data_IF_667795091767
#
_entry.id   IF_667795091767
#
_cell.length_a   1.000
_cell.length_b   1.000
_cell.length_c   1.000
_cell.angle_alpha   90.00
_cell.angle_beta   90.00
_cell.angle_gamma   90.00
#
_symmetry.space_group_name_H-M   'P 1'
#
loop_
_entity.id
_entity.type
_entity.pdbx_description
1 polymer ?
#
# COMPACT_ATOMS: atom_id res chain seq x y z
N UNK A 1 -6.24 13.48 -4.61
CA UNK A 1 -7.67 14.45 -3.99
C UNK A 1 -7.12 15.62 -2.84
N UNK A 2 -8.40 16.97 -3.27
CA UNK A 2 -7.79 17.76 -1.67
C UNK A 2 -9.15 17.63 -1.30
N UNK A 3 -9.39 17.61 0.02
CA UNK A 3 -10.64 18.09 0.88
C UNK A 3 -10.79 19.40 0.70
N UNK A 4 -12.09 19.55 -0.02
CA UNK A 4 -13.12 20.82 -0.36
C UNK A 4 -14.16 20.93 0.71
N UNK A 5 -14.29 20.31 1.73
CA UNK A 5 -15.38 20.39 2.78
C UNK A 5 -15.58 19.38 4.07
N UNK A 6 -16.08 19.86 4.83
CA UNK A 6 -16.30 18.57 6.04
C UNK A 6 -17.29 17.45 6.08
N UNK A 7 -17.93 16.96 4.65
CA UNK A 7 -18.58 15.99 4.43
C UNK A 7 -17.38 15.21 3.99
N UNK A 8 -16.69 15.65 2.88
CA UNK A 8 -15.46 14.72 2.60
C UNK A 8 -14.67 14.20 3.23
N UNK A 9 -14.44 15.08 3.88
CA UNK A 9 -13.22 14.90 5.51
C UNK A 9 -13.55 13.50 6.22
N UNK A 10 -15.39 13.63 6.67
CA UNK A 10 -15.92 12.66 7.43
C UNK A 10 -15.45 11.36 7.23
N UNK A 11 -16.50 11.28 5.13
CA UNK A 11 -16.40 9.76 4.48
C UNK A 11 -14.50 9.51 4.25
N UNK A 12 -13.69 10.39 4.18
CA UNK A 12 -12.31 9.95 4.32
C UNK A 12 -12.31 9.24 5.80
N UNK A 13 -12.37 9.97 6.94
CA UNK A 13 -11.94 9.53 8.06
C UNK A 13 -13.12 8.23 8.57
N UNK A 14 -14.20 8.33 7.82
CA UNK A 14 -15.17 6.88 8.07
C UNK A 14 -14.40 5.72 7.19
N UNK A 15 -14.29 6.07 6.03
CA UNK A 15 -13.81 4.93 4.67
C UNK A 15 -12.30 4.32 5.52
N UNK A 16 -11.60 5.10 6.24
CA UNK A 16 -10.32 4.90 6.45
C UNK A 16 -10.36 3.71 7.39
N UNK A 17 -11.24 3.96 8.76
CA UNK A 17 -11.49 3.23 9.78
C UNK A 17 -11.84 1.92 9.34
N UNK A 18 -13.14 2.11 7.96
CA UNK A 18 -13.23 0.31 7.76
C UNK A 18 -12.30 -0.11 7.00
N UNK A 19 -11.21 0.19 6.10
CA UNK A 19 -10.18 -0.35 5.55
C UNK A 19 -9.40 -0.80 6.94
N UNK A 20 -9.08 -0.04 7.45
CA UNK A 20 -8.02 -0.55 8.41
C UNK A 20 -8.83 -1.91 9.25
N UNK A 21 -10.45 -1.87 9.26
CA UNK A 21 -11.05 -2.99 10.38
C UNK A 21 -10.88 -4.51 9.44
N UNK A 22 -11.05 -4.48 8.05
CA UNK A 22 -10.73 -5.09 6.72
C UNK A 22 -9.39 -5.79 6.88
N UNK A 23 -8.46 -5.02 6.72
CA UNK A 23 -7.02 -5.26 7.13
C UNK A 23 -6.43 -6.01 8.32
N UNK A 24 -6.92 -5.76 9.46
CA UNK A 24 -6.94 -6.07 10.55
C UNK A 24 -7.57 -7.77 10.61
N UNK A 25 -8.89 -8.06 10.01
CA UNK A 25 -9.61 -9.03 9.93
C UNK A 25 -8.36 -10.10 9.00
N UNK A 26 -8.58 -9.48 8.42
CA UNK A 26 -7.34 -10.15 6.71
C UNK A 26 -6.13 -10.88 7.27
N UNK A 27 -5.69 -9.76 8.56
CA UNK A 27 -4.23 -9.99 9.12
C UNK A 27 -4.53 -11.16 10.28
N UNK A 28 -5.24 -11.29 10.76
CA UNK A 28 -5.56 -12.64 11.51
C UNK A 28 -6.36 -13.71 10.83
N UNK A 29 -6.60 -13.95 9.45
CA UNK A 29 -6.79 -14.55 8.82
C UNK A 29 -5.68 -15.64 8.47
N UNK A 30 -4.87 -14.78 8.08
CA UNK A 30 -3.35 -15.27 7.61
C UNK A 30 -2.31 -16.62 8.35
N UNK A 31 -2.68 -17.55 7.58
CA UNK A 31 -2.00 -18.82 8.33
C UNK A 31 -1.64 -19.63 7.41
N UNK A 32 -0.57 -20.73 7.65
CA UNK A 32 -0.40 -21.69 6.40
C UNK A 32 -1.40 -22.24 6.46
N UNK A 33 -1.67 -22.75 4.95
CA UNK A 33 -2.75 -23.23 4.51
C UNK A 33 -3.91 -22.61 3.56
N UNK A 34 -3.63 -20.97 4.48
CA UNK A 34 -5.11 -20.18 3.45
C UNK A 34 -3.97 -20.25 2.43
N UNK A 35 -5.83 -20.02 1.00
CA UNK A 35 -5.38 -19.39 0.14
C UNK A 35 -5.37 -17.56 -0.13
N UNK A 36 -4.87 -17.17 -1.45
CA UNK A 36 -5.27 -15.81 -1.91
C UNK A 36 -6.33 -15.80 -2.21
N UNK A 37 -7.24 -16.50 -2.59
CA UNK A 37 -8.41 -16.49 -3.38
C UNK A 37 -9.24 -16.19 -1.93
N UNK A 38 -9.33 -17.23 -0.80
CA UNK A 38 -9.68 -16.97 0.73
C UNK A 38 -9.70 -15.45 1.16
N UNK A 39 -8.62 -15.00 0.84
CA UNK A 39 -8.18 -13.55 1.76
C UNK A 39 -9.36 -12.72 0.84
N UNK A 40 -8.81 -12.84 -0.55
CA UNK A 40 -9.80 -11.66 -1.63
C UNK A 40 -11.60 -12.02 -1.46
N UNK A 41 -11.48 -13.11 -1.78
CA UNK A 41 -12.91 -13.31 -0.57
C UNK A 41 -13.71 -12.86 0.37
N UNK A 42 -12.55 -12.92 1.63
CA UNK A 42 -13.10 -12.42 3.08
C UNK A 42 -12.92 -10.75 3.04
N UNK A 43 -11.80 -9.80 2.16
CA UNK A 43 -12.09 -8.42 1.87
C UNK A 43 -13.40 -8.07 1.36
N UNK A 44 -13.53 -8.66 0.33
CA UNK A 44 -14.66 -8.42 -0.52
C UNK A 44 -15.79 -8.56 0.32
N UNK A 45 -16.46 -9.18 1.10
CA UNK A 45 -17.09 -9.36 1.76
C UNK A 45 -17.48 -8.96 2.87
N UNK A 46 -16.44 -8.36 3.58
CA UNK A 46 -16.51 -7.52 4.82
C UNK A 46 -16.80 -6.15 4.00
N UNK A 47 -16.37 -5.65 3.36
CA UNK A 47 -16.48 -4.30 2.58
C UNK A 47 -17.96 -4.31 2.16
N UNK A 48 -18.23 -5.25 1.11
CA UNK A 48 -19.80 -5.24 0.84
C UNK A 48 -21.22 -5.23 1.93
N UNK A 49 -20.62 -5.70 3.51
CA UNK A 49 -21.44 -6.09 4.46
C UNK A 49 -21.19 -4.71 5.35
N UNK A 50 -20.44 -3.92 5.02
CA UNK A 50 -20.16 -2.67 5.88
C UNK A 50 -20.71 -1.80 5.01
N UNK A 51 -21.20 -2.08 3.60
CA UNK A 51 -22.28 -1.22 2.67
C UNK A 51 -21.30 0.06 1.60
N UNK A 52 -19.59 -0.59 1.77
CA UNK A 52 -18.73 0.13 1.45
C UNK A 52 -18.68 -0.68 -0.32
N UNK A 53 -17.97 -0.32 -1.27
CA UNK A 53 -17.77 -0.48 -2.43
C UNK A 53 -16.05 -1.26 -2.76
N UNK A 54 -15.55 -2.18 -2.94
CA UNK A 54 -14.46 -2.70 -3.61
C UNK A 54 -13.31 -1.71 -4.75
N UNK A 55 -12.85 -1.02 -4.79
CA UNK A 55 -12.08 0.39 -5.42
C UNK A 55 -11.25 -0.40 -6.95
N UNK A 56 -10.75 -2.02 -6.34
CA UNK A 56 -9.74 -2.16 -7.35
C UNK A 56 -10.04 -3.58 -8.35
N UNK A 57 -11.15 -3.82 -7.93
CA UNK A 57 -12.25 -4.89 -8.35
C UNK A 57 -12.92 -4.17 -9.95
N UNK A 58 -12.05 -4.78 -10.80
CA UNK A 58 -12.44 -4.02 -12.53
C UNK A 58 -11.60 -2.40 -12.60
N UNK A 59 -10.84 -1.91 -11.54
CA UNK A 59 -10.16 -1.24 -12.14
C UNK A 59 -9.63 -1.24 -13.05
N UNK A 60 -8.90 -0.22 -13.99
CA UNK A 60 -8.40 -0.39 -15.25
C UNK A 60 -7.28 0.80 -15.18
N UNK A 61 -5.93 0.70 -14.60
CA UNK A 61 -4.88 1.89 -14.64
C UNK A 61 -4.47 2.02 -16.26
N UNK A 62 -4.18 2.94 -16.19
CA UNK A 62 -3.52 3.21 -17.28
C UNK A 62 -2.65 2.53 -17.79
N UNK A 63 -2.38 2.36 -19.22
CA UNK A 63 -1.33 1.16 -19.96
C UNK A 63 -2.07 -0.31 -19.61
N UNK A 64 -3.11 -0.12 -18.89
CA UNK A 64 -3.33 -1.86 -18.86
C UNK A 64 -4.25 -2.31 -19.80
N UNK A 65 -4.01 -3.69 -20.38
CA UNK A 65 -4.99 -4.18 -21.15
C UNK A 65 -6.25 -4.85 -20.64
N UNK A 66 -6.54 -4.89 -19.44
CA UNK A 66 -7.16 -5.60 -18.92
C UNK A 66 -7.82 -5.28 -17.18
N UNK A 67 -9.50 -5.33 -16.89
CA UNK A 67 -9.82 -4.30 -15.47
C UNK A 67 -8.87 -5.59 -14.63
N UNK A 68 -8.58 -5.08 -13.32
CA UNK A 68 -8.48 -6.07 -12.32
C UNK A 68 -9.34 -6.76 -11.63
N UNK A 69 -8.89 -8.32 -12.14
CA UNK A 69 -9.42 -8.76 -11.62
C UNK A 69 -10.45 -9.98 -9.78
N UNK A 70 -9.67 -8.51 -8.76
CA UNK A 70 -10.10 -9.06 -7.72
C UNK A 70 -10.56 -7.95 -6.72
N UNK A 71 -11.03 -7.84 -5.58
CA UNK A 71 -10.81 -6.88 -4.52
C UNK A 71 -9.82 -6.30 -3.66
N UNK A 72 -8.74 -7.47 -3.63
CA UNK A 72 -7.67 -7.64 -2.89
C UNK A 72 -6.52 -7.79 -3.81
N UNK A 73 -5.19 -6.74 -3.28
CA UNK A 73 -3.92 -8.05 -4.23
C UNK A 73 -3.41 -8.66 -3.10
N UNK A 74 -3.14 -9.32 -3.44
CA UNK A 74 -1.95 -10.94 -2.86
C UNK A 74 -0.72 -11.03 -2.90
N UNK A 75 0.46 -10.58 -2.36
CA UNK A 75 1.53 -10.65 -2.95
C UNK A 75 2.23 -11.75 -2.07
N UNK A 76 3.17 -12.46 -2.56
CA UNK A 76 4.18 -13.22 -2.03
C UNK A 76 5.25 -13.29 -2.10
N UNK A 77 6.00 -13.26 -0.86
CA UNK A 77 7.50 -13.40 -1.02
C UNK A 77 8.13 -12.17 -2.18
N UNK A 78 8.40 -13.08 -3.43
CA UNK A 78 8.86 -12.19 -4.19
C UNK A 78 8.08 -11.18 -5.03
N UNK A 79 6.36 -11.24 -4.90
CA UNK A 79 6.04 -10.80 -5.55
C UNK A 79 5.18 -9.20 -4.75
N UNK A 80 5.97 -8.20 -5.92
CA UNK A 80 5.77 -6.49 -4.77
C UNK A 80 4.64 -6.13 -4.48
N UNK A 81 3.94 -5.99 -5.49
CA UNK A 81 2.53 -5.23 -5.42
C UNK A 81 1.50 -6.23 -6.32
N UNK A 82 0.54 -6.32 -6.21
CA UNK A 82 -0.32 -5.95 -7.38
C UNK A 82 -0.75 -7.28 -7.52
N UNK A 83 -0.18 -8.27 -6.87
CA UNK A 83 -0.49 -9.65 -7.04
C UNK A 83 -2.18 -10.27 -7.05
N UNK A 84 -2.50 -11.28 -8.44
CA UNK A 84 -3.88 -11.21 -8.56
C UNK A 84 -3.92 -13.03 -7.52
N UNK A 85 -5.07 -12.47 -6.69
CA UNK A 85 -5.44 -13.63 -5.42
C UNK A 85 -6.47 -14.98 -5.99
N UNK A 86 -7.11 -14.34 -7.34
CA UNK A 86 -7.85 -15.60 -8.27
C UNK A 86 -7.61 -16.09 -9.25
N UNK A 87 -6.31 -15.85 -9.67
CA UNK A 87 -5.98 -16.64 -10.97
C UNK A 87 -5.09 -17.78 -11.66
N UNK A 88 -4.42 -18.19 -10.25
CA UNK A 88 -4.07 -19.13 -9.43
C UNK A 88 -3.97 -19.66 -8.26
N UNK A 89 -4.15 -20.84 -8.02
CA UNK A 89 -3.76 -21.42 -7.22
C UNK A 89 -2.73 -20.96 -6.20
N UNK A 90 -2.85 -19.81 -4.71
CA UNK A 90 -1.60 -19.41 -4.15
C UNK A 90 -1.98 -19.93 -2.86
N UNK A 91 -1.48 -21.04 -2.16
CA UNK A 91 -1.74 -20.96 -0.62
C UNK A 91 -0.36 -20.91 0.23
N UNK A 92 -1.07 -19.98 0.95
CA UNK A 92 0.38 -19.82 1.99
C UNK A 92 1.01 -20.45 2.78
N UNK A 93 2.43 -20.51 3.07
CA UNK A 93 3.26 -21.75 3.70
C UNK A 93 4.01 -21.11 4.89
N UNK A 94 4.39 -21.83 6.13
CA UNK A 94 5.31 -21.78 6.85
C UNK A 94 6.19 -20.63 6.57
N UNK A 95 6.68 -19.41 6.85
CA UNK A 95 8.10 -18.90 6.13
C UNK A 95 7.56 -17.81 5.78
N UNK A 96 6.31 -17.93 5.33
CA UNK A 96 6.36 -17.16 3.74
C UNK A 96 6.07 -15.22 4.64
N UNK A 97 6.00 -14.93 3.05
CA UNK A 97 5.50 -12.77 3.55
C UNK A 97 4.43 -12.88 2.99
N UNK A 98 3.46 -12.32 3.21
CA UNK A 98 2.08 -12.02 2.36
C UNK A 98 1.81 -10.41 2.17
N UNK A 99 2.26 -9.34 1.33
CA UNK A 99 1.32 -8.47 1.20
C UNK A 99 -0.01 -8.35 0.65
N UNK A 100 -1.04 -7.63 1.56
CA UNK A 100 -2.29 -7.52 1.89
C UNK A 100 -2.54 -5.71 1.51
N UNK A 101 -2.64 -5.78 0.18
CA UNK A 101 -3.18 -4.17 -0.25
C UNK A 101 -4.56 -4.21 -1.01
N UNK A 102 -5.60 -3.03 -0.41
CA UNK A 102 -7.09 -3.34 -1.33
C UNK A 102 -7.33 -1.73 -0.96
N UNK A 103 -8.09 -1.16 -1.62
CA UNK A 103 -8.76 0.10 -1.23
C UNK A 103 -10.30 -0.11 -1.52
N UNK A 104 -10.97 0.68 -0.90
CA UNK A 104 -12.72 0.94 -1.05
C UNK A 104 -12.86 2.32 -1.01
N UNK A 105 -14.26 2.32 -1.53
CA UNK A 105 -15.05 3.41 -1.56
C UNK A 105 -16.21 3.38 -0.50
N UNK A 106 -15.95 4.41 0.04
CA UNK A 106 -16.72 4.97 1.28
C UNK A 106 -17.75 6.27 1.06
N UNK A 107 -18.79 6.51 0.64
CA UNK A 107 -19.90 7.40 -0.13
C UNK A 107 -19.29 8.24 -1.11
N UNK A 108 -18.12 8.19 -2.11
CA UNK A 108 -17.41 7.98 -3.04
C UNK A 108 -16.49 8.95 -2.67
N UNK A 109 -15.59 8.82 -1.80
CA UNK A 109 -14.15 9.16 -1.39
C UNK A 109 -13.37 7.43 -1.60
N UNK A 110 -12.82 7.73 -2.13
CA UNK A 110 -11.74 6.25 -1.88
C UNK A 110 -10.52 6.47 -0.74
N UNK A 111 -10.23 5.35 -0.18
CA UNK A 111 -8.92 5.12 0.63
C UNK A 111 -8.27 3.88 0.56
N UNK A 112 -6.84 3.83 0.81
CA UNK A 112 -6.05 3.13 0.01
C UNK A 112 -4.89 2.67 1.71
N UNK A 113 -4.71 1.36 1.12
CA UNK A 113 -3.36 0.89 2.61
C UNK A 113 -3.19 -0.75 2.09
N UNK A 114 -2.22 -0.90 2.67
CA UNK A 114 -1.32 -1.93 2.70
C UNK A 114 -0.66 -2.51 3.70
N UNK A 115 -0.73 -3.52 3.98
CA UNK A 115 0.29 -4.40 5.17
C UNK A 115 1.25 -5.59 4.67
N UNK A 116 2.25 -5.40 5.17
CA UNK A 116 2.92 -7.43 4.80
C UNK A 116 2.82 -8.08 5.91
N UNK A 117 2.41 -9.04 6.32
CA UNK A 117 2.06 -9.52 7.09
C UNK A 117 3.27 -11.46 7.07
N UNK A 118 3.55 -11.74 8.10
CA UNK A 118 4.43 -13.07 7.96
C UNK A 118 3.60 -14.27 8.35
N UNK A 119 3.72 -15.11 7.55
CA UNK A 119 2.98 -16.67 7.67
C UNK A 119 4.00 -17.71 8.60
N UNK A 120 3.25 -17.49 9.90
CA UNK A 120 3.64 -18.20 10.93
C UNK A 120 5.30 -17.86 11.23
N UNK A 121 6.54 -18.48 11.27
CA UNK A 121 7.49 -18.32 11.93
C UNK A 121 8.09 -17.71 10.66
N UNK A 122 9.07 -16.58 10.73
CA UNK A 122 10.07 -16.27 9.68
C UNK A 122 11.45 -15.76 9.60
N UNK A 123 12.36 -15.89 9.04
CA UNK A 123 13.58 -15.11 9.34
C UNK A 123 14.17 -14.24 9.94
N UNK A 124 15.08 -13.74 10.65
CA UNK A 124 15.46 -12.73 11.10
C UNK A 124 16.32 -11.34 10.23
N UNK A 125 16.27 -12.14 8.80
CA UNK A 125 16.21 -11.02 7.97
C UNK A 125 14.70 -10.61 7.19
N UNK A 126 14.21 -11.00 7.07
CA UNK A 126 12.63 -11.11 6.82
C UNK A 126 11.42 -10.24 8.12
N UNK A 127 12.04 -10.55 9.56
CA UNK A 127 11.53 -9.28 10.56
C UNK A 127 12.24 -7.71 10.19
N UNK A 128 13.46 -8.28 10.11
CA UNK A 128 13.95 -6.71 9.47
C UNK A 128 13.84 -6.37 8.36
N UNK A 129 13.26 -7.03 7.54
CA UNK A 129 12.87 -6.12 6.41
C UNK A 129 11.44 -5.46 6.61
N UNK A 130 10.29 -6.15 7.30
CA UNK A 130 9.03 -5.49 7.76
C UNK A 130 8.95 -4.82 8.26
N UNK A 131 10.13 -4.51 9.90
CA UNK A 131 9.78 -3.67 10.60
C UNK A 131 10.72 -2.39 9.97
N UNK A 132 11.62 -2.28 8.87
CA UNK A 132 12.43 -1.16 8.65
C UNK A 132 11.69 -1.14 7.29
N UNK A 133 10.93 -1.43 6.89
CA UNK A 133 9.63 -0.92 5.62
C UNK A 133 8.18 -0.23 6.58
N UNK A 134 8.03 -0.57 7.58
CA UNK A 134 7.20 -0.41 8.51
C UNK A 134 7.42 1.07 8.81
N UNK A 135 8.78 0.94 9.35
CA UNK A 135 9.70 2.91 10.21
C UNK A 135 9.60 3.45 8.63
N UNK A 136 10.02 3.12 7.32
CA UNK A 136 9.77 4.13 6.19
C UNK A 136 8.75 4.68 6.26
N UNK A 137 7.75 3.93 6.50
CA UNK A 137 6.26 4.93 6.30
C UNK A 137 5.91 6.12 7.14
N UNK A 138 6.57 5.25 8.71
CA UNK A 138 6.19 6.35 9.67
C UNK A 138 7.21 7.09 9.82
N UNK A 139 8.15 7.06 9.01
CA UNK A 139 9.36 8.66 8.88
C UNK A 139 9.54 9.18 7.67
N UNK A 140 7.95 8.44 6.78
CA UNK A 140 7.86 9.17 5.38
C UNK A 140 6.47 10.26 5.95
N UNK A 141 5.67 9.60 6.70
CA UNK A 141 4.11 10.51 7.15
C UNK A 141 4.71 11.78 7.99
N UNK A 142 6.03 11.46 9.03
CA UNK A 142 6.70 12.42 9.63
C UNK A 142 7.00 13.95 8.98
N UNK A 143 7.25 13.74 7.91
CA UNK A 143 7.66 14.52 6.77
C UNK A 143 6.18 15.01 5.80
N UNK A 144 5.29 14.86 6.25
CA UNK A 144 4.39 15.38 5.47
C UNK A 144 3.45 16.07 5.89
N UNK A 145 4.34 17.40 6.11
CA UNK A 145 3.63 18.56 6.60
C UNK A 145 3.24 19.81 5.68
N UNK A 146 2.16 20.60 6.18
CA UNK A 146 2.40 21.82 5.01
C UNK A 146 3.76 22.29 4.80
N UNK A 147 4.07 22.81 4.11
CA UNK A 147 5.13 23.56 3.30
C UNK A 147 6.72 22.99 3.31
N UNK A 148 6.42 21.71 3.45
CA UNK A 148 7.93 20.35 3.03
C UNK A 148 6.76 20.34 1.82
N UNK A 149 7.86 19.43 1.02
CA UNK A 149 7.65 19.21 -0.43
C UNK A 149 7.45 17.37 -0.27
N UNK A 150 7.25 16.94 -1.53
CA UNK A 150 7.50 15.32 -1.72
C UNK A 150 8.52 15.05 -1.76
N UNK A 151 9.71 15.26 -1.82
CA UNK A 151 10.90 14.95 -1.76
C UNK A 151 11.36 14.70 -0.36
N UNK A 152 10.69 15.51 0.50
CA UNK A 152 11.19 15.43 2.05
C UNK A 152 10.36 14.62 2.50
N UNK A 153 9.16 13.55 1.83
CA UNK A 153 8.94 12.52 1.95
C UNK A 153 9.90 11.42 1.90
N UNK A 154 9.99 11.59 0.22
CA UNK A 154 10.79 10.57 -0.15
C UNK A 154 12.08 10.55 0.10
N UNK A 155 13.02 11.10 0.35
CA UNK A 155 14.22 11.63 0.81
C UNK A 155 14.29 10.70 2.77
N UNK A 156 12.99 10.87 3.61
CA UNK A 156 13.02 10.09 4.72
C UNK A 156 12.80 8.32 4.23
N UNK A 157 11.94 8.32 3.61
CA UNK A 157 11.82 6.93 3.04
C UNK A 157 12.74 5.72 2.60
N UNK A 158 13.64 6.98 1.51
CA UNK A 158 14.64 6.33 1.08
C UNK A 158 15.93 5.94 2.57
N UNK A 159 16.13 6.94 3.35
CA UNK A 159 17.31 6.76 4.07
C UNK A 159 16.57 6.03 5.14
N UNK A 160 15.81 5.46 5.61
CA UNK A 160 15.18 4.34 6.68
C UNK A 160 15.52 3.04 5.88
N UNK A 161 15.13 2.63 4.71
CA UNK A 161 15.35 1.34 4.33
C UNK A 161 16.67 1.32 3.68
N UNK A 162 17.56 2.36 3.35
CA UNK A 162 18.90 1.88 2.91
C UNK A 162 19.88 1.87 4.17
N UNK A 163 19.87 2.48 5.16
CA UNK A 163 19.97 2.55 6.75
C UNK A 163 19.86 1.02 7.39
N UNK A 164 18.78 0.90 7.48
CA UNK A 164 18.70 -1.28 7.62
C UNK A 164 19.09 -1.80 6.80
N UNK A 165 19.95 -1.48 5.49
CA UNK A 165 20.39 -2.35 4.69
C UNK A 165 19.99 -3.28 3.25
N UNK A 166 18.37 -2.69 3.15
CA UNK A 166 17.41 -2.97 2.09
C UNK A 166 17.56 -1.92 0.84
N UNK A 167 16.68 -2.25 -0.26
CA UNK A 167 16.75 -1.65 -1.18
C UNK A 167 15.47 -1.50 -1.45
N UNK A 168 15.69 0.39 -1.64
CA UNK A 168 14.21 0.92 -2.22
C UNK A 168 13.53 0.27 -3.43
N UNK A 169 12.61 -0.09 -4.15
CA UNK A 169 12.08 -0.08 -5.27
C UNK A 169 11.70 1.37 -6.06
N UNK A 170 12.45 1.34 -7.24
CA UNK A 170 12.40 2.37 -7.63
C UNK A 170 10.90 2.84 -8.85
N UNK A 171 10.65 1.80 -9.46
CA UNK A 171 9.42 1.68 -10.39
C UNK A 171 7.89 1.95 -9.92
N UNK A 172 7.73 2.10 -8.94
CA UNK A 172 6.60 2.12 -7.98
C UNK A 172 6.53 3.62 -6.68
N UNK A 173 5.66 3.36 -6.44
CA UNK A 173 5.73 4.80 -5.04
C UNK A 173 4.20 5.00 -5.14
N UNK A 174 4.31 6.24 -4.31
CA UNK A 174 2.53 6.90 -3.84
C UNK A 174 2.28 7.51 -4.77
N UNK A 175 1.07 8.03 -4.14
CA UNK A 175 -0.05 9.09 -4.97
C UNK A 175 -0.79 9.68 -4.56
N UNK A 176 -1.53 10.72 -4.77
CA UNK A 176 -3.05 11.25 -4.44
C UNK A 176 -3.70 10.51 -4.46
N UNK A 177 -4.69 10.02 -4.11
CA UNK A 177 -6.14 9.39 -3.73
C UNK A 177 -7.24 10.60 -3.12
N UNK A 178 -8.42 9.60 -3.42
CA UNK A 178 -9.66 10.39 -2.65
C UNK A 178 -11.09 10.36 -4.07
N UNK A 179 -10.85 10.75 -5.12
CA UNK A 179 -11.53 11.00 -6.20
C UNK A 179 -11.72 9.78 -7.08
N UNK A 180 -10.13 9.36 -6.83
CA UNK A 180 -9.92 8.11 -8.07
C UNK A 180 -9.10 7.27 -6.96
N UNK A 181 -8.68 6.39 -8.03
CA UNK A 181 -7.18 5.25 -7.08
C UNK A 181 -6.16 5.87 -7.13
N UNK A 182 -5.59 6.29 -8.16
CA UNK A 182 -4.67 6.83 -8.90
C UNK A 182 -4.51 8.08 -8.83
N UNK A 183 -4.28 9.00 -8.55
CA UNK A 183 -4.02 10.94 -8.51
C UNK A 183 -2.69 11.32 -8.63
N UNK A 184 -2.75 12.53 -9.20
CA UNK A 184 -1.51 13.28 -9.17
C UNK A 184 -1.27 13.80 -7.53
N UNK A 185 -0.16 13.87 -6.25
CA UNK A 185 1.10 13.56 -7.03
C UNK A 185 1.59 12.48 -6.93
N UNK A 186 2.47 11.99 -8.11
CA UNK A 186 3.50 10.88 -7.64
C UNK A 186 4.41 11.09 -6.84
N UNK A 187 4.70 9.97 -5.91
CA UNK A 187 5.27 10.23 -4.32
C UNK A 187 6.17 9.17 -4.46
N UNK A 188 7.29 8.84 -5.22
CA UNK A 188 8.60 8.11 -5.17
C UNK A 188 9.60 7.59 -3.58
N UNK A 189 9.41 6.45 -3.42
CA UNK A 189 9.81 5.85 -2.42
C UNK A 189 11.74 6.45 -2.50
N UNK A 190 12.08 7.06 -3.07
CA UNK A 190 13.65 7.88 -2.92
C UNK A 190 13.88 9.35 -4.01
N UNK A 191 14.47 9.94 -3.20
CA UNK A 191 14.81 11.34 -3.61
C UNK A 191 15.48 12.35 -3.09
N UNK A 192 15.70 13.95 -3.42
CA UNK A 192 16.10 14.82 -2.28
C UNK A 192 15.08 15.65 -1.22
N UNK A 193 15.31 15.94 -0.36
CA UNK A 193 14.99 16.56 0.28
C UNK A 193 14.69 18.45 -0.08
N UNK A 194 13.45 18.76 0.07
CA UNK A 194 13.20 19.97 -0.48
C UNK A 194 12.42 20.26 -2.13
N UNK A 195 12.63 19.13 -2.70
CA UNK A 195 12.16 18.97 -4.10
C UNK A 195 10.56 18.64 -4.70
N UNK A 196 10.39 18.97 -5.63
CA UNK A 196 9.19 17.95 -6.10
C UNK A 196 7.39 19.05 -5.18
N UNK A 197 6.83 18.36 -5.60
CA UNK A 197 5.59 19.55 -5.32
C UNK A 197 5.30 19.76 -3.91
N UNK A 198 4.90 21.38 -3.68
CA UNK A 198 4.64 21.80 -2.19
C UNK A 198 3.69 21.04 -1.79
N UNK A 199 3.56 20.16 -0.23
CA UNK A 199 2.66 20.12 0.68
C UNK A 199 1.22 21.03 1.02
N UNK A 200 0.13 20.57 0.68
CA UNK A 200 -0.52 21.75 1.26
C UNK A 200 -1.99 21.14 2.08
N UNK A 201 -2.51 21.79 2.88
CA UNK A 201 -3.54 21.76 4.09
C UNK A 201 -4.47 20.86 2.75
N UNK A 202 -5.21 19.99 3.09
CA UNK A 202 -6.46 19.52 2.88
C UNK A 202 -6.04 17.86 2.07
N UNK A 203 -4.68 18.22 1.13
CA UNK A 203 -4.27 16.94 0.35
C UNK A 203 -4.31 15.48 1.17
N UNK A 204 -4.39 14.63 -0.05
CA UNK A 204 -5.14 13.03 0.69
C UNK A 204 -4.34 12.18 -0.33
N UNK A 205 -3.08 11.57 0.42
CA UNK A 205 -2.48 11.12 -0.23
C UNK A 205 -1.82 9.52 0.12
N UNK A 206 -1.73 8.40 -0.32
CA UNK A 206 -1.09 7.27 -0.27
C UNK A 206 0.26 6.99 -0.04
N UNK A 207 0.57 7.28 0.94
CA UNK A 207 1.95 6.82 0.73
C UNK A 207 2.60 5.17 1.54
N UNK A 208 3.12 4.95 0.16
CA UNK A 208 3.62 3.10 -0.25
C UNK A 208 5.33 2.67 0.03
N UNK A 209 5.91 3.04 1.01
CA UNK A 209 7.28 2.30 1.06
C UNK A 209 7.46 1.04 0.78
N UNK A 210 8.14 0.79 -0.45
CA UNK A 210 8.32 -0.77 -0.99
C UNK A 210 10.08 -1.02 -1.01
N UNK A 211 10.48 -1.95 0.11
CA UNK A 211 11.35 -2.76 -0.02
C UNK A 211 11.77 -4.15 -0.23
N UNK A 212 12.92 -4.10 -0.97
CA UNK A 212 13.64 -5.52 -1.03
C UNK A 212 14.80 -5.88 -0.57
N UNK A 213 14.99 -7.23 0.05
CA UNK A 213 16.00 -7.74 0.40
C UNK A 213 17.09 -8.11 -0.42
N UNK A 214 16.78 -8.13 -1.52
CA UNK A 214 17.85 -8.17 -2.56
C UNK A 214 17.73 -6.69 -3.55
N UNK A 215 18.18 -7.20 -5.29
CA UNK A 215 17.91 -5.95 -5.90
C UNK A 215 16.55 -5.46 -6.07
N UNK A 216 16.68 -3.83 -6.36
CA UNK A 216 15.46 -2.96 -6.70
C UNK A 216 14.86 -3.22 -7.34
N UNK A 217 15.29 -3.77 -8.70
CA UNK A 217 14.81 -3.74 -9.96
C UNK A 217 13.59 -4.65 -10.02
N UNK A 218 12.63 -4.48 -10.77
CA UNK A 218 11.61 -5.46 -10.44
C UNK A 218 11.16 -5.80 -11.85
N UNK A 219 10.15 -6.80 -12.10
CA UNK A 219 9.52 -7.29 -13.19
C UNK A 219 8.35 -7.52 -13.36
N UNK A 220 7.59 -6.92 -14.56
CA UNK A 220 6.34 -7.22 -14.72
C UNK A 220 5.52 -8.81 -15.23
N UNK A 221 5.09 -9.60 -14.35
CA UNK A 221 4.59 -10.76 -15.10
C UNK A 221 3.75 -10.75 -15.58
N UNK A 222 3.58 -11.85 -16.74
CA UNK A 222 2.65 -12.22 -17.64
C UNK A 222 1.14 -11.91 -17.43
N UNK A 223 0.63 -12.11 -16.55
CA UNK A 223 -0.53 -11.80 -16.01
C UNK A 223 -0.64 -10.19 -15.92
N UNK A 224 -0.02 -9.28 -16.58
CA UNK A 224 -0.20 -8.08 -16.96
C UNK A 224 -0.19 -6.98 -15.58
N UNK A 225 -0.37 -7.42 -14.28
CA UNK A 225 -0.37 -6.87 -12.90
C UNK A 225 0.78 -6.48 -12.21
N UNK A 226 1.13 -8.39 -11.66
CA UNK A 226 1.85 -8.37 -10.37
C UNK A 226 3.35 -8.31 -10.81
N UNK A 227 4.19 -7.16 -10.34
CA UNK A 227 5.22 -7.05 -10.28
C UNK A 227 5.90 -7.67 -9.51
N UNK A 228 7.07 -8.51 -9.90
CA UNK A 228 8.08 -9.12 -8.84
C UNK A 228 9.37 -8.67 -8.81
N UNK A 229 10.21 -9.30 -8.02
CA UNK A 229 11.72 -8.93 -7.83
C UNK A 229 12.39 -9.79 -8.90
N UNK A 230 13.09 -9.20 -9.56
CA UNK A 230 13.81 -9.75 -10.90
C UNK A 230 14.67 -10.61 -10.22
N UNK A 231 15.31 -10.82 -8.82
CA UNK A 231 16.08 -11.45 -8.91
C UNK A 231 16.02 -12.96 -7.55
N UNK A 232 14.26 -12.86 -7.52
CA UNK A 232 13.24 -13.22 -6.62
C UNK A 232 13.43 -13.15 -5.26
N UNK A 233 13.96 -12.06 -4.72
CA UNK A 233 14.47 -11.86 -3.03
C UNK A 233 12.88 -11.56 -2.97
N UNK A 234 12.76 -11.68 -1.31
CA UNK A 234 11.72 -10.91 -0.46
C UNK A 234 11.42 -9.52 -0.94
N UNK A 235 10.23 -8.62 -0.97
CA UNK A 235 9.64 -7.27 -0.47
C UNK A 235 8.66 -7.26 0.25
N UNK A 236 8.66 -6.21 0.89
CA UNK A 236 7.53 -5.40 1.70
C UNK A 236 7.26 -4.66 0.95
N UNK A 237 5.58 -4.41 1.46
CA UNK A 237 5.12 -3.57 1.52
C UNK A 237 3.75 -2.94 2.09
N UNK A 238 3.99 -1.54 2.95
CA UNK A 238 3.29 -0.91 3.69
C UNK A 238 2.88 0.19 3.59
N UNK A 239 1.36 0.91 3.37
CA UNK A 239 1.11 1.65 3.01
C UNK A 239 -0.05 2.52 4.07
N UNK A 240 -0.36 3.90 4.25
CA UNK A 240 -1.75 4.48 4.64
C UNK A 240 -1.83 5.68 3.78
N UNK A 241 -3.01 5.43 3.42
CA UNK A 241 -3.78 6.73 2.90
C UNK A 241 -3.69 8.09 3.93
N UNK A 242 -3.51 9.58 4.09
CA UNK A 242 -2.68 10.22 5.37
C UNK A 242 -3.74 11.63 4.83
N UNK A 243 -4.32 11.98 5.22
CA UNK A 243 -4.75 13.48 5.58
C UNK A 243 -3.58 14.68 5.63
N UNK A 244 -3.24 15.66 4.92
CA UNK A 244 -2.43 16.79 5.23
C UNK A 244 -2.95 17.41 6.16
N UNK A 245 -3.03 17.81 7.46
CA UNK A 245 -3.64 19.02 8.14
C UNK A 245 -2.67 19.97 8.77
N UNK A 246 -2.90 20.97 9.01
CA UNK A 246 -2.29 22.21 9.69
C UNK A 246 -0.79 22.18 10.75
N UNK A 247 -1.46 20.76 11.65
CA UNK A 247 -0.63 19.95 12.64
C UNK A 247 0.49 19.09 12.39
N UNK A 248 0.23 18.30 11.16
CA UNK A 248 0.42 17.20 10.44
C UNK A 248 0.18 16.21 10.14
N UNK A 249 0.68 15.36 9.24
CA UNK A 249 -0.40 14.64 9.01
C UNK A 249 -1.24 13.83 9.64
N UNK A 250 -2.61 13.56 9.46
CA UNK A 250 -3.30 12.92 9.61
C UNK A 250 -3.05 11.07 9.40
N UNK A 251 -3.21 10.00 9.68
CA UNK A 251 -3.09 8.66 9.56
C UNK A 251 -4.81 8.77 9.30
N UNK A 252 -5.41 8.09 8.15
CA UNK A 252 -6.64 7.51 7.66
C UNK A 252 -7.02 6.35 8.22
N UNK A 253 -6.15 5.70 7.49
CA UNK A 253 -6.66 4.17 7.83
C UNK A 253 -5.77 3.29 8.74
N UNK A 254 -6.06 3.94 9.84
CA UNK A 254 -5.55 3.36 11.20
C UNK A 254 -6.53 3.21 12.32
#
# INVERSE_FOLDING_TARGET
MTIKNDEQRANLIEGGKCLAAVLQALKEKVAPGVTAEELDDLAEKIIRDGGDEPCFLGYTPEGANRPYPATLCVSINDEVVHGIPNESVKVLKEGDIVGLDLGLTHNGVIVDAAITVPVGEVDEITKKLLTATEQALTSGIKQAKVGNRIGDISSAIQKEIEEAGFKVVRELGGHGVGDHVHEEPFIPNFGHAGTGPELVEGMVLALEPISTVGKAAVVLSSDGYTYRTKDGSRSAHFEHTILIEAAGARIITQ
#
